data_IF_084680866197
#
_entry.id   IF_084680866197
#
_cell.length_a   1.000
_cell.length_b   1.000
_cell.length_c   1.000
_cell.angle_alpha   90.00
_cell.angle_beta   90.00
_cell.angle_gamma   90.00
#
_symmetry.space_group_name_H-M   'P 1'
#
loop_
_entity.id
_entity.type
_entity.pdbx_description
1 polymer ?
#
# COMPACT_ATOMS: atom_id res chain seq x y z
N UNK A 1 12.66 -28.80 4.77
CA UNK A 1 10.69 -27.63 4.83
C UNK A 1 10.75 -26.48 4.86
N UNK A 2 11.16 -25.43 4.92
CA UNK A 2 11.70 -24.31 5.19
C UNK A 2 10.41 -23.33 4.93
N UNK A 3 9.17 -23.33 5.49
CA UNK A 3 7.87 -22.53 5.45
C UNK A 3 8.65 -20.87 5.65
N UNK A 4 8.57 -20.59 4.19
CA UNK A 4 8.58 -18.95 4.02
C UNK A 4 7.48 -18.51 5.08
N UNK A 5 8.24 -17.68 6.25
CA UNK A 5 7.13 -16.92 6.88
C UNK A 5 6.44 -15.19 6.36
N UNK A 6 5.46 -15.55 5.93
CA UNK A 6 5.02 -14.13 5.07
C UNK A 6 5.20 -13.12 6.07
N UNK A 7 6.34 -12.01 6.07
CA UNK A 7 6.49 -10.97 6.35
C UNK A 7 5.45 -10.15 6.37
N UNK A 8 4.73 -10.29 5.42
CA UNK A 8 3.38 -9.31 5.35
C UNK A 8 2.15 -9.83 6.23
N UNK A 9 1.85 -10.41 6.74
CA UNK A 9 0.90 -11.31 7.74
C UNK A 9 0.77 -10.03 8.88
N UNK A 10 1.43 -8.97 9.11
CA UNK A 10 1.09 -8.50 10.06
C UNK A 10 1.21 -6.90 9.54
N UNK A 11 0.62 -6.20 9.13
CA UNK A 11 0.32 -5.05 8.60
C UNK A 11 0.62 -3.60 9.19
N UNK A 12 0.00 -4.00 10.44
CA UNK A 12 -0.11 -3.52 11.91
C UNK A 12 1.34 -2.82 12.18
N UNK A 13 2.39 -3.95 11.89
CA UNK A 13 3.66 -3.73 12.06
C UNK A 13 5.12 -3.03 11.48
N UNK A 14 3.78 -2.45 10.23
CA UNK A 14 5.22 -2.16 9.23
C UNK A 14 5.47 -0.57 9.93
N UNK A 15 4.73 0.24 10.53
CA UNK A 15 5.22 1.26 11.67
C UNK A 15 6.24 1.15 12.61
N UNK A 16 5.77 0.12 13.25
CA UNK A 16 5.86 -0.32 14.47
C UNK A 16 7.53 -0.97 14.20
N UNK A 17 8.26 -1.20 13.63
CA UNK A 17 10.09 -1.24 13.43
C UNK A 17 10.92 -0.97 14.19
N UNK A 18 10.91 0.28 15.10
CA UNK A 18 11.34 0.65 16.38
C UNK A 18 10.50 0.69 17.63
N UNK A 19 9.41 0.57 17.40
CA UNK A 19 8.66 0.81 18.77
C UNK A 19 7.94 -1.17 19.39
N UNK A 20 8.19 -1.28 20.13
CA UNK A 20 8.01 -2.31 20.67
C UNK A 20 6.00 -2.83 21.05
N UNK A 21 5.16 -1.27 20.99
CA UNK A 21 4.20 -0.79 21.43
C UNK A 21 3.57 -0.07 20.51
N UNK A 22 2.62 -0.29 20.68
CA UNK A 22 1.06 0.20 19.52
C UNK A 22 1.45 1.66 19.57
N UNK A 23 1.21 2.22 18.68
CA UNK A 23 0.79 3.57 18.21
C UNK A 23 -0.52 4.20 18.77
N UNK A 24 -0.37 5.22 19.93
CA UNK A 24 -1.53 5.76 21.01
C UNK A 24 -2.72 6.28 19.66
N UNK A 25 -4.07 5.71 19.65
CA UNK A 25 -4.73 6.33 18.78
C UNK A 25 -5.08 7.66 18.54
N UNK A 26 -4.44 8.38 19.55
CA UNK A 26 -4.53 10.19 19.42
C UNK A 26 -3.43 10.22 18.98
N UNK A 27 -2.80 10.15 18.68
CA UNK A 27 -1.60 9.87 17.79
C UNK A 27 -1.28 9.63 16.42
N UNK A 28 -1.52 8.47 16.34
CA UNK A 28 -2.49 8.16 14.69
C UNK A 28 -3.27 9.27 14.34
N UNK A 29 -4.29 9.42 15.02
CA UNK A 29 -5.52 10.72 14.13
C UNK A 29 -5.23 12.27 14.10
N UNK A 30 -4.01 12.34 14.89
CA UNK A 30 -2.97 13.29 14.97
C UNK A 30 -1.99 13.71 13.77
N UNK A 31 -1.64 12.57 13.49
CA UNK A 31 -0.37 12.45 12.75
C UNK A 31 -0.79 11.97 10.86
N UNK A 32 -2.41 11.47 11.28
CA UNK A 32 -2.80 11.26 9.58
C UNK A 32 -3.15 12.02 8.42
N UNK A 33 -2.56 11.73 7.27
CA UNK A 33 -2.66 13.06 6.37
C UNK A 33 -3.99 12.50 5.41
N UNK A 34 -4.32 11.04 5.67
CA UNK A 34 -5.36 10.42 4.72
C UNK A 34 -6.85 11.58 4.62
N UNK A 35 -7.20 11.89 5.48
CA UNK A 35 -8.59 12.46 5.26
C UNK A 35 -8.35 13.49 4.17
N UNK A 36 -6.76 14.00 4.11
CA UNK A 36 -6.81 15.24 2.90
C UNK A 36 -6.20 14.84 1.68
N UNK A 37 -5.41 13.75 2.08
CA UNK A 37 -4.35 13.44 0.65
C UNK A 37 -5.20 12.19 0.15
N UNK A 38 -6.10 11.29 0.53
CA UNK A 38 -7.31 10.59 -0.31
C UNK A 38 -7.42 11.33 -1.88
N UNK A 39 -7.36 12.29 -1.77
CA UNK A 39 -7.61 12.85 -3.49
C UNK A 39 -6.46 12.76 -4.32
N UNK A 40 -5.34 12.52 -3.77
CA UNK A 40 -4.03 12.12 -4.58
C UNK A 40 -4.45 10.63 -5.28
N UNK A 41 -4.82 10.02 -4.81
CA UNK A 41 -4.77 8.81 -4.42
C UNK A 41 -4.36 7.88 -5.96
N UNK A 42 -5.26 8.61 -7.13
CA UNK A 42 -5.18 8.65 -8.63
C UNK A 42 -3.68 8.84 -9.27
N UNK A 43 -3.21 9.67 -8.58
CA UNK A 43 -1.87 10.21 -8.76
C UNK A 43 -0.79 9.09 -7.96
N UNK A 44 -0.68 8.85 -7.18
CA UNK A 44 0.10 8.09 -6.53
C UNK A 44 -0.08 6.28 -7.06
N UNK A 45 -1.31 5.67 -7.45
CA UNK A 45 -1.66 4.78 -8.47
C UNK A 45 -0.63 5.07 -9.81
N UNK A 46 -0.73 6.33 -10.58
CA UNK A 46 -0.01 6.19 -11.73
C UNK A 46 1.35 6.29 -11.42
N UNK A 47 2.14 7.15 -10.56
CA UNK A 47 3.03 6.77 -10.19
C UNK A 47 3.94 5.60 -9.70
N UNK A 48 2.97 4.94 -8.54
CA UNK A 48 3.53 3.34 -8.59
C UNK A 48 3.46 2.67 -9.80
N UNK A 49 2.62 2.76 -10.64
CA UNK A 49 2.75 1.76 -12.30
C UNK A 49 4.10 2.35 -12.84
N UNK A 50 4.12 3.38 -13.10
CA UNK A 50 5.43 3.73 -13.57
C UNK A 50 6.39 3.60 -12.73
N UNK A 51 6.92 3.52 -11.43
CA UNK A 51 7.88 2.60 -10.75
C UNK A 51 7.83 0.68 -11.27
N UNK A 52 6.35 0.38 -10.90
CA UNK A 52 6.43 -0.75 -11.05
C UNK A 52 7.15 -1.58 -12.54
N UNK A 53 6.87 -0.03 -13.22
CA UNK A 53 7.22 -0.95 -14.46
C UNK A 53 8.73 -1.11 -14.74
N UNK A 54 9.40 0.39 -14.49
CA UNK A 54 10.71 0.64 -14.17
C UNK A 54 11.49 -0.72 -13.64
N UNK A 55 10.61 -1.62 -12.27
CA UNK A 55 11.29 -2.23 -11.42
C UNK A 55 11.48 -3.73 -12.50
N UNK A 56 10.63 -3.64 -13.28
CA UNK A 56 10.46 -5.11 -14.28
C UNK A 56 11.51 -4.53 -15.15
N UNK A 57 11.29 -3.62 -15.82
CA UNK A 57 12.85 -3.69 -17.07
C UNK A 57 14.13 -3.70 -16.38
N UNK A 58 14.31 -3.29 -15.13
CA UNK A 58 15.55 -3.49 -14.91
C UNK A 58 15.50 -4.87 -13.91
N UNK A 59 14.69 -5.52 -13.93
CA UNK A 59 14.29 -7.45 -13.76
C UNK A 59 14.10 -7.22 -12.26
N UNK A 60 13.83 -6.45 -11.61
CA UNK A 60 14.18 -6.50 -9.53
C UNK A 60 12.55 -7.08 -9.91
N UNK A 61 11.75 -6.89 -10.56
CA UNK A 61 10.45 -7.63 -10.02
C UNK A 61 10.51 -8.31 -11.71
N UNK A 62 9.44 -9.71 -11.75
CA UNK A 62 9.06 -10.31 -12.82
C UNK A 62 7.79 -9.72 -13.64
N UNK A 63 7.92 -10.09 -15.01
CA UNK A 63 7.10 -9.46 -15.58
C UNK A 63 5.46 -10.14 -15.08
N UNK A 64 5.70 -11.06 -14.36
CA UNK A 64 4.45 -11.56 -13.82
C UNK A 64 3.78 -11.09 -12.85
N UNK A 65 4.88 -10.69 -12.00
CA UNK A 65 4.83 -9.83 -10.78
C UNK A 65 3.85 -8.18 -11.25
N UNK A 66 5.03 -7.75 -11.86
CA UNK A 66 4.81 -6.68 -12.71
C UNK A 66 3.29 -6.52 -13.42
N UNK A 67 2.47 -7.50 -13.74
CA UNK A 67 0.90 -7.58 -14.62
C UNK A 67 -0.15 -7.91 -13.35
N UNK A 68 0.62 -8.55 -12.36
CA UNK A 68 -0.40 -8.63 -11.01
C UNK A 68 -0.72 -7.54 -10.59
N UNK A 69 0.15 -6.65 -10.33
CA UNK A 69 0.34 -5.22 -9.42
C UNK A 69 -0.53 -3.85 -10.28
N UNK A 70 0.01 -4.46 -11.68
CA UNK A 70 -1.13 -3.21 -12.59
C UNK A 70 -2.15 -4.10 -12.48
N UNK A 71 -3.12 -5.19 -12.40
CA UNK A 71 -4.25 -5.58 -12.07
C UNK A 71 -5.06 -5.31 -10.76
N UNK A 72 -4.28 -5.79 -9.64
CA UNK A 72 -4.33 -4.48 -8.43
C UNK A 72 -4.52 -3.04 -8.51
N UNK A 73 -3.86 -2.57 -9.13
CA UNK A 73 -4.02 -1.14 -9.16
C UNK A 73 -5.33 -0.72 -9.93
N UNK A 74 -5.19 -1.54 -11.06
CA UNK A 74 -6.76 -1.33 -11.92
C UNK A 74 -8.11 -1.43 -10.88
N UNK A 75 -7.87 -2.32 -10.33
CA UNK A 75 -9.02 -2.47 -9.11
C UNK A 75 -9.14 -2.08 -7.90
N UNK A 76 -8.22 -1.10 -7.84
CA UNK A 76 -7.92 -0.36 -6.80
C UNK A 76 -8.44 1.38 -7.31
N UNK A 77 -8.33 1.48 -8.25
CA UNK A 77 -8.53 2.85 -9.20
C UNK A 77 -9.94 2.75 -9.34
N UNK A 78 -10.63 1.23 -9.76
CA UNK A 78 -12.17 1.36 -10.13
C UNK A 78 -12.83 1.36 -8.67
N UNK A 79 -12.28 0.95 -7.52
CA UNK A 79 -13.31 1.15 -6.37
C UNK A 79 -12.89 2.75 -5.91
N UNK A 80 -12.04 3.36 -6.47
CA UNK A 80 -11.98 4.40 -5.83
C UNK A 80 -12.52 5.54 -5.99
N UNK A 81 -13.17 5.10 -7.67
CA UNK A 81 -14.04 6.13 -8.57
C UNK A 81 -14.94 5.91 -7.85
N UNK A 82 -15.65 4.84 -7.87
CA UNK A 82 -16.82 3.87 -7.56
C UNK A 82 -17.29 4.63 -5.93
N UNK A 83 -16.47 5.02 -5.18
CA UNK A 83 -16.37 5.42 -3.51
C UNK A 83 -16.92 4.15 -2.60
N UNK A 84 -16.23 3.25 -3.52
CA UNK A 84 -16.58 1.79 -2.18
C UNK A 84 -14.93 1.43 -1.71
N UNK A 85 -14.04 2.22 -1.85
CA UNK A 85 -12.94 1.74 -1.34
C UNK A 85 -12.70 2.14 -0.11
N UNK A 86 -12.28 0.88 0.83
CA UNK A 86 -12.54 1.16 2.12
C UNK A 86 -10.95 1.61 2.60
N UNK A 87 -11.26 2.98 2.87
CA UNK A 87 -10.21 3.67 3.20
C UNK A 87 -9.81 3.49 5.11
N UNK A 88 -8.91 2.85 5.74
CA UNK A 88 -8.57 2.11 6.77
C UNK A 88 -7.41 3.09 7.58
N UNK A 89 -7.53 4.13 8.28
CA UNK A 89 -7.06 5.10 8.82
C UNK A 89 -5.36 4.26 10.06
N UNK A 90 -6.23 2.87 9.94
CA UNK A 90 -5.21 1.95 10.97
C UNK A 90 -4.06 1.77 9.84
N UNK A 91 -4.12 1.78 8.55
CA UNK A 91 -3.03 1.16 8.04
C UNK A 91 -1.94 2.24 7.14
N UNK A 92 -2.13 3.37 7.98
CA UNK A 92 -1.25 4.52 7.55
C UNK A 92 -0.14 4.63 8.73
#
# INVERSE_FOLDING_TARGET
MSSSKNSLANKSKAWSGRFAEPVDTLVQHYTSSLAFDQRLALVDIAGSLAHAEMLAAQKIISKADFMAIQKGMAQIEKEIMAGRFDWQLALE
#
